data_IF_966336453622
#
_entry.id   IF_966336453622
#
_cell.length_a   1.000
_cell.length_b   1.000
_cell.length_c   1.000
_cell.angle_alpha   90.00
_cell.angle_beta   90.00
_cell.angle_gamma   90.00
#
_symmetry.space_group_name_H-M   'P 1'
#
loop_
_entity.id
_entity.type
_entity.pdbx_description
1 polymer ?
#
# COMPACT_ATOMS: atom_id res chain seq x y z
N UNK A 1 -16.18 14.57 20.82
CA UNK A 1 -17.65 14.87 20.19
C UNK A 1 -18.12 13.29 19.81
N UNK A 2 -17.11 12.30 19.23
CA UNK A 2 -17.56 10.90 18.84
C UNK A 2 -16.64 10.09 19.92
N UNK A 3 -16.94 9.78 20.92
CA UNK A 3 -16.80 8.96 21.97
C UNK A 3 -16.34 7.18 21.22
N UNK A 4 -16.98 6.74 20.49
CA UNK A 4 -16.96 5.11 19.82
C UNK A 4 -15.98 5.39 18.84
N UNK A 5 -15.87 6.13 18.03
CA UNK A 5 -14.50 6.40 17.09
C UNK A 5 -13.42 6.56 18.12
N UNK A 6 -13.39 7.13 18.50
CA UNK A 6 -12.09 7.97 19.27
C UNK A 6 -11.99 5.88 20.00
N UNK A 7 -12.85 5.36 20.49
CA UNK A 7 -12.20 4.52 21.62
C UNK A 7 -12.00 3.16 20.20
N UNK A 8 -12.41 2.81 18.96
CA UNK A 8 -11.83 2.01 18.05
C UNK A 8 -10.24 2.79 17.49
N UNK A 9 -10.04 3.86 17.30
CA UNK A 9 -8.94 4.40 17.35
C UNK A 9 -8.05 4.36 17.98
N UNK A 10 -8.32 3.67 19.86
CA UNK A 10 -7.21 4.29 20.78
C UNK A 10 -7.08 2.33 20.55
N UNK A 11 -8.26 1.65 20.12
CA UNK A 11 -7.97 -0.20 20.21
C UNK A 11 -6.99 -0.35 19.17
N UNK A 12 -7.34 0.22 18.14
CA UNK A 12 -5.81 0.27 16.54
C UNK A 12 -4.85 -0.13 17.11
N UNK A 13 -4.59 1.76 17.33
CA UNK A 13 -3.09 1.79 18.01
C UNK A 13 -2.71 0.93 18.74
N UNK A 14 -3.76 0.81 20.06
CA UNK A 14 -2.81 -0.24 20.72
C UNK A 14 -2.64 -1.61 20.38
N UNK A 15 -3.55 -1.81 19.34
CA UNK A 15 -3.54 -3.70 19.00
C UNK A 15 -2.09 -3.73 17.79
N UNK A 16 -2.18 -2.48 17.57
CA UNK A 16 -1.00 -2.46 16.45
C UNK A 16 0.72 -2.38 16.94
N UNK A 17 0.12 -1.99 18.30
CA UNK A 17 1.43 -1.60 19.13
C UNK A 17 2.26 -0.13 18.25
N UNK A 18 1.76 0.97 18.11
CA UNK A 18 2.17 1.83 16.89
C UNK A 18 1.93 3.14 17.87
N UNK A 19 2.65 3.94 17.69
CA UNK A 19 2.22 5.17 18.01
C UNK A 19 1.30 6.04 17.47
N UNK A 20 -0.17 7.14 18.06
CA UNK A 20 -1.25 7.67 17.03
C UNK A 20 -0.33 9.14 16.92
N UNK A 21 0.46 9.33 15.51
CA UNK A 21 0.97 10.43 14.97
C UNK A 21 -0.44 10.86 13.88
N UNK A 22 -1.44 10.68 13.81
CA UNK A 22 -2.43 10.70 12.66
C UNK A 22 -3.64 11.40 13.39
N UNK A 23 -4.35 12.48 12.52
CA UNK A 23 -5.11 13.17 12.82
C UNK A 23 -6.55 12.29 12.16
N UNK A 24 -7.80 12.56 13.14
CA UNK A 24 -8.99 12.20 12.34
C UNK A 24 -9.86 12.56 12.41
N UNK A 25 -10.70 13.06 11.10
CA UNK A 25 -11.51 13.89 10.91
C UNK A 25 -12.72 12.92 10.36
N UNK A 26 -13.76 13.56 10.46
CA UNK A 26 -15.49 12.75 10.35
C UNK A 26 -16.01 14.43 9.53
N UNK A 27 -16.27 14.14 7.49
CA UNK A 27 -16.98 14.75 6.88
C UNK A 27 -18.11 13.96 6.45
N UNK A 28 -18.81 15.34 6.46
CA UNK A 28 -20.87 15.29 5.94
C UNK A 28 -20.83 14.56 4.76
N UNK A 29 -20.67 13.30 4.35
CA UNK A 29 -21.16 12.56 3.29
C UNK A 29 -22.31 11.50 3.41
N UNK A 30 -23.41 11.45 3.13
CA UNK A 30 -24.68 10.94 3.25
C UNK A 30 -24.79 9.31 2.19
N UNK A 31 -23.73 9.80 1.38
CA UNK A 31 -24.01 9.15 -0.03
C UNK A 31 -22.96 7.73 -0.20
N UNK A 32 -21.45 8.31 0.12
CA UNK A 32 -20.69 7.67 -0.16
C UNK A 32 -20.08 6.95 1.01
N UNK A 33 -20.14 5.46 0.89
CA UNK A 33 -19.20 5.11 2.34
C UNK A 33 -17.56 4.86 2.11
N UNK A 34 -17.13 5.80 2.51
CA UNK A 34 -15.43 5.76 2.20
C UNK A 34 -15.15 6.62 3.47
N UNK A 35 -13.13 5.35 3.77
CA UNK A 35 -12.48 5.97 4.63
C UNK A 35 -11.34 6.52 3.11
N UNK A 36 -10.72 7.83 4.12
CA UNK A 36 -9.65 8.23 3.16
C UNK A 36 -8.68 8.01 3.89
N UNK A 37 -7.50 7.75 3.79
CA UNK A 37 -5.72 8.01 4.23
C UNK A 37 -5.33 9.53 3.41
N UNK A 38 -5.05 10.32 3.89
CA UNK A 38 -4.60 12.05 3.33
C UNK A 38 -3.28 12.11 3.63
N UNK A 39 -2.47 10.97 3.43
CA UNK A 39 -0.60 11.49 3.67
C UNK A 39 -0.53 12.27 2.98
N UNK A 40 0.57 13.27 3.22
CA UNK A 40 1.93 13.79 2.70
C UNK A 40 2.60 12.98 2.18
N UNK A 41 2.76 12.30 1.51
CA UNK A 41 3.99 11.47 1.07
C UNK A 41 4.98 12.19 1.38
N UNK A 42 5.64 11.06 2.77
CA UNK A 42 7.02 11.26 3.27
C UNK A 42 6.67 12.04 4.72
N UNK A 43 5.57 12.61 4.76
CA UNK A 43 4.94 13.48 6.47
C UNK A 43 4.98 12.04 7.06
N UNK A 44 5.35 12.83 8.37
CA UNK A 44 5.31 12.20 9.82
C UNK A 44 4.37 12.16 10.36
N UNK A 45 3.34 13.00 9.20
CA UNK A 45 1.53 12.64 10.17
C UNK A 45 0.40 12.48 8.64
N UNK A 46 -0.48 12.12 8.77
CA UNK A 46 -1.60 11.80 8.15
C UNK A 46 -2.62 12.09 8.42
N UNK A 47 -3.99 12.40 7.61
CA UNK A 47 -5.16 13.08 8.36
C UNK A 47 -5.80 11.59 7.64
N UNK A 48 -6.84 10.82 8.46
CA UNK A 48 -7.60 10.09 7.93
C UNK A 48 -9.22 10.50 8.30
N UNK A 49 -9.59 10.31 6.81
CA UNK A 49 -10.94 11.17 6.89
C UNK A 49 -11.80 9.89 6.47
N UNK A 50 -13.40 10.13 7.71
CA UNK A 50 -14.08 9.05 7.41
C UNK A 50 -15.25 9.42 7.28
N UNK A 51 -16.13 9.15 6.52
CA UNK A 51 -17.42 10.06 6.49
C UNK A 51 -18.46 9.78 7.13
N UNK A 52 -19.65 10.29 7.25
CA UNK A 52 -20.79 9.94 8.33
C UNK A 52 -21.21 8.98 7.64
N UNK A 53 -22.08 8.37 6.40
CA UNK A 53 -22.20 7.31 6.05
C UNK A 53 -21.49 5.92 6.32
N UNK A 54 -20.36 6.39 6.02
CA UNK A 54 -19.64 4.74 6.96
C UNK A 54 -19.40 4.47 8.26
N UNK A 55 -19.59 5.46 9.10
CA UNK A 55 -19.91 5.61 10.39
C UNK A 55 -21.15 4.94 10.48
N UNK A 56 -21.96 5.45 10.56
CA UNK A 56 -23.38 4.98 10.15
C UNK A 56 -23.86 3.28 9.78
N UNK A 57 -23.00 3.20 9.25
CA UNK A 57 -22.87 1.68 8.40
C UNK A 57 -22.51 0.20 9.43
N UNK A 58 -21.13 1.11 9.62
CA UNK A 58 -19.93 -0.24 10.44
C UNK A 58 -20.42 -0.20 11.95
N UNK A 59 -19.77 -1.18 12.88
CA UNK A 59 -20.52 -1.10 13.97
C UNK A 59 -18.82 -1.26 13.99
N UNK A 60 -18.19 -1.48 15.83
CA UNK A 60 -17.10 -0.84 16.06
C UNK A 60 -15.91 -1.86 15.72
N UNK A 61 -16.15 -3.05 15.91
CA UNK A 61 -15.00 -3.74 15.26
C UNK A 61 -14.58 -3.57 13.91
N UNK A 62 -15.77 -3.58 13.20
CA UNK A 62 -16.14 -3.09 11.32
C UNK A 62 -15.13 -1.78 11.31
N UNK A 63 -15.39 -0.84 12.12
CA UNK A 63 -14.53 0.51 11.98
C UNK A 63 -12.96 0.41 12.44
N UNK A 64 -12.82 -0.63 13.56
CA UNK A 64 -11.44 -0.56 13.63
C UNK A 64 -10.73 -1.30 12.63
N UNK A 65 -11.43 -2.13 12.05
CA UNK A 65 -11.19 -3.06 10.30
C UNK A 65 -10.64 -1.91 9.40
N UNK A 66 -11.21 -0.78 9.23
CA UNK A 66 -11.42 -0.01 8.08
C UNK A 66 -10.22 1.43 8.86
N UNK A 67 -10.32 1.66 10.30
CA UNK A 67 -9.09 2.43 10.55
C UNK A 67 -7.37 1.74 10.17
N UNK A 68 -7.60 0.79 10.91
CA UNK A 68 -6.20 0.02 10.83
C UNK A 68 -6.05 0.13 9.25
N UNK A 69 -6.65 -0.58 8.47
CA UNK A 69 -6.53 -0.18 6.86
C UNK A 69 -5.81 1.18 6.12
N UNK A 70 -6.31 2.36 6.52
CA UNK A 70 -6.63 3.46 6.36
C UNK A 70 -4.97 3.49 6.76
N UNK A 71 -4.81 3.42 8.22
CA UNK A 71 -3.34 3.67 9.06
C UNK A 71 -2.36 2.51 8.35
N UNK A 72 -2.47 1.98 7.65
CA UNK A 72 -1.89 0.80 6.50
C UNK A 72 -1.01 1.69 5.47
N UNK A 73 -1.98 2.37 4.63
CA UNK A 73 -2.03 2.91 3.88
C UNK A 73 -0.58 4.40 3.95
N UNK A 74 -1.29 4.79 5.14
CA UNK A 74 -0.10 5.45 5.64
C UNK A 74 1.34 5.03 5.99
N UNK A 75 1.45 3.78 6.88
CA UNK A 75 2.73 3.38 7.35
C UNK A 75 3.26 2.98 6.23
N UNK A 76 3.26 1.77 5.22
CA UNK A 76 3.64 1.44 4.17
C UNK A 76 3.59 2.58 2.82
N UNK A 77 3.11 3.65 2.97
CA UNK A 77 3.52 5.08 2.05
C UNK A 77 3.04 4.08 0.87
N UNK A 78 1.55 3.80 0.37
CA UNK A 78 1.23 3.38 -0.66
C UNK A 78 0.54 4.43 -1.55
N UNK A 79 0.76 5.92 -1.10
CA UNK A 79 0.48 7.28 -1.62
C UNK A 79 1.93 7.50 -2.59
N UNK A 80 2.72 7.04 -2.19
CA UNK A 80 3.86 6.65 -2.82
C UNK A 80 4.44 5.96 -4.37
N UNK A 81 3.47 4.82 -4.39
CA UNK A 81 3.23 3.50 -5.64
C UNK A 81 3.21 4.50 -7.02
N UNK A 82 3.89 3.97 -7.62
CA UNK A 82 3.84 4.50 -9.19
C UNK A 82 2.12 4.41 -9.52
N UNK A 83 1.67 5.05 -10.07
CA UNK A 83 0.39 5.30 -10.62
C UNK A 83 0.14 5.38 -12.17
N UNK A 84 -0.75 4.81 -12.94
CA UNK A 84 -1.16 4.77 -14.40
C UNK A 84 -1.38 6.40 -14.43
N UNK A 85 -0.65 7.36 -16.33
CA UNK A 85 -0.65 7.88 -16.55
C UNK A 85 -1.35 7.76 -17.94
N UNK A 86 -1.63 9.07 -18.38
CA UNK A 86 -2.33 8.95 -19.93
C UNK A 86 -0.53 8.71 -21.02
N UNK A 87 0.10 8.40 -20.44
CA UNK A 87 1.82 8.43 -21.06
C UNK A 87 2.03 6.69 -20.76
N UNK A 88 1.96 5.96 -20.09
CA UNK A 88 2.26 4.74 -19.89
C UNK A 88 1.38 3.93 -20.74
N UNK A 89 2.10 3.12 -21.45
CA UNK A 89 1.64 1.96 -22.16
C UNK A 89 0.81 0.48 -21.25
N UNK A 90 0.26 0.00 -21.78
CA UNK A 90 -0.72 -0.69 -21.70
C UNK A 90 -0.03 -1.79 -20.26
N UNK A 91 1.08 -2.08 -20.89
CA UNK A 91 1.52 -3.58 -20.07
C UNK A 91 2.36 -3.28 -18.97
N UNK A 92 2.39 -1.32 -18.88
CA UNK A 92 3.03 -0.80 -17.89
C UNK A 92 1.90 -0.26 -16.89
N UNK A 93 0.59 -0.15 -17.68
CA UNK A 93 -0.34 0.09 -16.86
C UNK A 93 -0.92 -0.95 -15.90
N UNK A 94 -0.74 -2.24 -16.84
CA UNK A 94 -1.24 -3.38 -15.88
C UNK A 94 -0.27 -3.61 -14.71
N UNK A 95 1.10 -3.29 -14.56
CA UNK A 95 1.73 -3.44 -13.78
C UNK A 95 1.75 -2.39 -13.08
N UNK A 96 1.53 -1.26 -13.21
CA UNK A 96 1.33 -0.42 -12.06
C UNK A 96 0.05 -0.41 -11.27
N UNK A 97 -0.89 -1.13 -11.90
CA UNK A 97 -2.39 -1.05 -11.58
C UNK A 97 -1.97 -2.31 -10.14
N UNK A 98 -1.31 -3.37 -10.37
CA UNK A 98 -0.73 -4.54 -9.35
C UNK A 98 -0.73 -4.17 -8.31
N UNK A 99 0.32 -3.47 -8.22
CA UNK A 99 0.79 -2.07 -7.08
C UNK A 99 -0.33 -1.53 -6.19
N UNK A 100 -1.20 -1.12 -6.76
CA UNK A 100 -2.73 -0.70 -6.14
C UNK A 100 -3.12 -1.81 -5.73
N UNK A 101 -3.34 -2.97 -6.07
CA UNK A 101 -3.89 -4.10 -5.66
C UNK A 101 -3.14 -4.69 -4.37
N UNK A 102 -1.91 -5.23 -4.67
CA UNK A 102 -1.06 -5.43 -3.65
C UNK A 102 -0.91 -4.36 -2.29
N UNK A 103 -1.29 -3.06 -2.46
CA UNK A 103 -1.20 -2.23 -1.26
C UNK A 103 -2.37 -2.46 -1.01
N UNK A 104 -3.73 -2.22 -1.28
CA UNK A 104 -5.50 -3.02 -0.95
C UNK A 104 -5.03 -3.98 -0.01
N UNK A 105 -4.35 -5.14 -0.32
CA UNK A 105 -4.35 -6.80 0.12
C UNK A 105 -3.37 -6.55 1.22
N UNK A 106 -2.13 -5.62 0.88
CA UNK A 106 -1.23 -5.21 2.85
C UNK A 106 -2.37 -4.49 3.67
N UNK A 107 -3.08 -3.74 3.31
CA UNK A 107 -3.63 -3.09 4.28
C UNK A 107 -4.70 -3.53 4.36
N UNK A 108 -5.53 -4.31 3.65
CA UNK A 108 -6.63 -5.49 4.25
C UNK A 108 -5.77 -6.06 5.51
N UNK A 109 -5.06 -6.74 5.54
CA UNK A 109 -4.24 -7.43 6.23
C UNK A 109 -3.81 -6.93 7.71
N UNK A 110 -3.38 -5.40 8.17
CA UNK A 110 -3.31 -4.89 8.70
C UNK A 110 -4.84 -4.41 9.34
N UNK A 111 -5.87 -3.90 7.97
CA UNK A 111 -7.53 -4.02 8.93
C UNK A 111 -8.04 -5.15 9.47
N UNK A 112 -7.49 -6.12 9.25
CA UNK A 112 -7.49 -7.74 9.88
C UNK A 112 -6.68 -7.61 11.48
N UNK A 113 -5.71 -7.32 11.51
CA UNK A 113 -4.76 -7.49 12.49
C UNK A 113 -5.47 -6.58 13.49
N UNK A 114 -5.43 -4.91 12.95
CA UNK A 114 -6.14 -3.82 13.64
C UNK A 114 -7.08 -4.28 14.68
N UNK A 115 -8.46 -4.64 14.16
CA UNK A 115 -9.58 -5.14 14.62
C UNK A 115 -9.59 -6.97 15.07
N UNK A 116 -8.63 -7.15 14.89
CA UNK A 116 -8.77 -8.62 15.40
C UNK A 116 -9.47 -9.77 15.17
N UNK A 117 -10.53 -9.39 13.95
CA UNK A 117 -11.68 -10.15 13.82
C UNK A 117 -11.67 -10.29 12.61
N UNK A 118 -11.63 -11.84 11.81
CA UNK A 118 -11.63 -12.03 10.35
C UNK A 118 -13.10 -11.97 10.44
N UNK A 119 -14.09 -12.59 11.01
CA UNK A 119 -15.17 -11.84 10.33
C UNK A 119 -15.78 -10.13 10.51
N UNK A 120 -15.41 -9.54 11.18
CA UNK A 120 -15.24 -7.95 11.39
C UNK A 120 -15.00 -7.28 9.70
N UNK A 121 -13.64 -7.92 9.50
CA UNK A 121 -13.15 -7.31 8.50
C UNK A 121 -13.61 -8.05 7.19
N UNK A 122 -14.59 -8.73 6.94
CA UNK A 122 -15.26 -9.74 5.73
C UNK A 122 -16.59 -8.79 5.94
N UNK A 123 -16.99 -8.42 7.20
CA UNK A 123 -18.33 -7.91 7.57
C UNK A 123 -18.27 -6.19 6.91
N UNK A 124 -17.15 -5.92 7.22
CA UNK A 124 -16.72 -4.30 6.93
C UNK A 124 -16.64 -4.07 5.77
N UNK A 125 -15.79 -5.15 4.97
CA UNK A 125 -15.68 -5.15 3.13
C UNK A 125 -17.20 -5.10 2.55
N UNK A 126 -18.09 -5.96 2.97
CA UNK A 126 -19.32 -6.47 2.09
C UNK A 126 -20.42 -4.75 2.53
N UNK A 127 -20.50 -4.80 3.65
CA UNK A 127 -21.06 -3.29 4.18
C UNK A 127 -20.60 -2.02 2.96
N UNK A 128 -19.51 -2.17 3.42
CA UNK A 128 -18.67 -1.34 2.09
C UNK A 128 -19.08 -1.34 0.84
N UNK A 129 -19.04 -2.17 0.20
CA UNK A 129 -19.11 -2.90 -0.87
C UNK A 129 -20.59 -2.64 -1.01
N UNK A 130 -21.61 -3.33 -0.80
CA UNK A 130 -23.16 -3.06 -0.76
C UNK A 130 -23.77 -2.38 -0.60
N UNK A 131 -23.20 -0.73 0.36
CA UNK A 131 -24.27 0.00 1.19
C UNK A 131 -25.26 -0.75 1.92
N UNK A 132 -25.28 -1.60 2.32
CA UNK A 132 -26.22 -2.25 3.18
C UNK A 132 -25.56 -2.58 4.73
N UNK A 133 -26.92 -2.01 5.61
CA UNK A 133 -26.55 -2.12 7.31
C UNK A 133 -26.79 -4.03 7.71
N UNK A 134 -26.53 -4.16 8.61
CA UNK A 134 -26.81 -5.55 9.42
C UNK A 134 -28.71 -5.49 9.61
N UNK A 135 -29.32 -4.55 9.26
CA UNK A 135 -30.70 -4.68 8.93
C UNK A 135 -31.13 -6.00 7.69
N UNK A 136 -30.42 -5.76 6.77
CA UNK A 136 -30.21 -6.71 5.51
C UNK A 136 -29.23 -7.66 4.98
N UNK A 137 -28.11 -7.25 6.12
CA UNK A 137 -27.06 -8.01 5.33
C UNK A 137 -26.75 -9.04 6.96
N UNK A 138 -27.20 -10.74 6.25
CA UNK A 138 -27.04 -11.57 7.80
C UNK A 138 -25.97 -12.29 7.45
N UNK A 139 -24.37 -11.90 7.60
CA UNK A 139 -23.22 -12.43 7.07
C UNK A 139 -23.53 -14.22 7.78
N UNK A 140 -23.35 -14.92 7.26
CA UNK A 140 -22.71 -16.34 7.24
C UNK A 140 -21.54 -16.57 7.01
N UNK A 141 -20.47 -17.01 7.88
CA UNK A 141 -18.92 -17.44 7.19
C UNK A 141 -19.20 -18.27 6.38
N UNK A 142 -19.75 -19.97 6.99
CA UNK A 142 -20.16 -21.00 6.19
C UNK A 142 -20.42 -20.32 4.71
N UNK A 143 -21.15 -20.27 4.68
CA UNK A 143 -22.83 -20.10 3.21
C UNK A 143 -21.91 -18.90 2.62
N UNK A 144 -21.37 -18.00 3.20
CA UNK A 144 -20.40 -17.00 2.01
C UNK A 144 -18.80 -18.11 1.26
N UNK A 145 -18.49 -18.83 2.36
CA UNK A 145 -17.30 -19.75 1.83
C UNK A 145 -17.55 -20.64 0.69
N UNK A 146 -18.84 -20.76 0.72
CA UNK A 146 -19.74 -21.73 -0.25
C UNK A 146 -19.61 -20.83 -1.57
N UNK A 147 -20.38 -20.22 -1.64
CA UNK A 147 -20.45 -18.83 -2.97
C UNK A 147 -19.27 -18.57 -3.20
N UNK A 148 -17.42 -18.78 -2.84
CA UNK A 148 -16.81 -18.33 -2.98
C UNK A 148 -16.25 -19.10 -3.96
N UNK A 149 -16.66 -20.54 -3.59
CA UNK A 149 -16.67 -21.62 -4.00
C UNK A 149 -17.45 -21.71 -5.58
N UNK A 150 -18.20 -21.77 -5.63
CA UNK A 150 -18.91 -21.33 -6.77
C UNK A 150 -18.45 -20.42 -7.42
N UNK A 151 -18.63 -18.95 -7.59
CA UNK A 151 -17.69 -17.92 -8.03
C UNK A 151 -16.15 -18.46 -8.89
N UNK A 152 -15.42 -19.28 -8.29
CA UNK A 152 -14.05 -19.65 -8.99
C UNK A 152 -14.58 -19.82 -10.48
N UNK A 153 -15.77 -20.28 -11.18
CA UNK A 153 -15.66 -20.30 -12.10
C UNK A 153 -16.31 -19.61 -12.91
N UNK A 154 -16.75 -18.22 -12.64
CA UNK A 154 -17.34 -17.40 -13.22
C UNK A 154 -16.03 -16.80 -13.68
N UNK A 155 -15.67 -16.48 -15.01
CA UNK A 155 -14.11 -15.98 -15.74
C UNK A 155 -14.79 -14.45 -15.71
N UNK A 156 -13.28 -14.06 -15.20
CA UNK A 156 -13.33 -12.55 -15.41
C UNK A 156 -13.55 -11.62 -16.06
N UNK A 157 -14.56 -10.46 -15.51
CA UNK A 157 -14.84 -9.54 -16.44
C UNK A 157 -13.37 -8.75 -16.72
N UNK A 158 -13.04 -8.63 -18.10
CA UNK A 158 -12.41 -7.65 -18.72
C UNK A 158 -12.25 -6.22 -17.89
N UNK A 159 -13.30 -5.77 -17.47
CA UNK A 159 -12.88 -4.51 -16.99
C UNK A 159 -12.66 -4.10 -15.48
N UNK A 160 -12.59 -5.15 -14.82
CA UNK A 160 -12.20 -5.35 -13.49
C UNK A 160 -10.20 -5.10 -13.73
N UNK A 161 -9.63 -5.57 -15.31
CA UNK A 161 -8.31 -5.38 -15.66
C UNK A 161 -8.22 -3.42 -14.96
N UNK A 162 -9.00 -3.09 -15.44
CA UNK A 162 -8.18 -1.55 -14.98
C UNK A 162 -9.03 -0.84 -14.03
N UNK A 163 -9.56 -1.97 -12.78
CA UNK A 163 -9.64 -1.15 -11.46
C UNK A 163 -8.38 -1.01 -10.56
N UNK A 164 -8.20 -0.18 -10.11
CA UNK A 164 -6.93 0.23 -9.18
C UNK A 164 -7.32 -0.66 -7.75
N UNK A 165 -8.53 -1.25 -7.73
CA UNK A 165 -9.05 -2.01 -6.50
C UNK A 165 -8.71 -3.19 -7.28
N UNK A 166 -8.19 -4.33 -5.83
CA UNK A 166 -8.53 -5.54 -6.67
C UNK A 166 -10.23 -6.10 -6.59
N UNK A 167 -10.36 -7.14 -7.41
CA UNK A 167 -11.75 -7.50 -7.05
C UNK A 167 -12.27 -7.95 -5.26
N UNK A 168 -13.33 -7.37 -5.27
CA UNK A 168 -13.46 -7.54 -3.57
C UNK A 168 -13.21 -9.33 -3.51
N UNK A 169 -13.66 -10.46 -3.79
CA UNK A 169 -13.87 -11.44 -4.21
C UNK A 169 -11.99 -11.78 -3.62
N UNK A 170 -11.65 -11.41 -4.36
CA UNK A 170 -10.18 -11.40 -4.27
C UNK A 170 -9.30 -11.43 -2.98
N UNK A 171 -9.93 -9.87 -2.23
CA UNK A 171 -9.40 -9.21 -0.91
C UNK A 171 -10.22 -10.17 0.13
N UNK A 172 -11.05 -10.69 -0.25
CA UNK A 172 -11.64 -11.26 1.00
C UNK A 172 -11.20 -12.86 1.18
N UNK A 173 -10.77 -13.49 0.12
CA UNK A 173 -9.96 -14.29 0.09
C UNK A 173 -8.56 -14.43 0.14
N UNK A 174 -8.04 -13.54 0.18
CA UNK A 174 -6.81 -12.85 1.05
C UNK A 174 -6.37 -13.22 2.07
N UNK A 175 -7.67 -12.24 2.51
CA UNK A 175 -7.45 -12.30 4.11
C UNK A 175 -7.91 -13.46 4.83
N UNK A 176 -8.52 -14.59 4.38
CA UNK A 176 -8.62 -15.75 4.60
C UNK A 176 -7.63 -16.79 4.84
N UNK A 177 -6.66 -16.78 3.37
CA UNK A 177 -5.76 -16.92 3.59
C UNK A 177 -4.34 -16.49 4.50
N UNK A 178 -4.71 -15.18 4.68
CA UNK A 178 -3.62 -14.68 5.45
C UNK A 178 -4.33 -15.02 7.06
N UNK A 179 -5.64 -15.38 7.03
CA UNK A 179 -5.54 -16.10 8.49
C UNK A 179 -5.56 -17.28 8.89
N UNK A 180 -5.11 -18.33 7.50
CA UNK A 180 -4.37 -19.68 7.94
C UNK A 180 -2.82 -19.85 7.84
N UNK A 181 -2.48 -18.39 7.66
CA UNK A 181 -0.99 -18.56 7.83
C UNK A 181 -0.09 -18.65 9.20
N UNK A 182 0.99 -19.26 9.17
CA UNK A 182 1.93 -19.19 10.55
C UNK A 182 2.15 -17.80 10.70
N UNK A 183 2.31 -17.06 10.03
CA UNK A 183 2.95 -15.40 10.50
C UNK A 183 1.52 -14.84 11.41
N UNK A 184 0.30 -14.95 10.89
CA UNK A 184 -0.65 -14.68 11.43
C UNK A 184 -0.76 -15.42 13.06
N UNK A 185 -0.90 -16.59 13.24
CA UNK A 185 -0.79 -17.08 14.01
C UNK A 185 0.09 -16.91 15.06
N UNK A 186 1.38 -16.87 14.88
CA UNK A 186 2.71 -16.12 15.45
C UNK A 186 1.79 -14.80 16.00
N UNK A 187 1.86 -14.21 14.98
CA UNK A 187 1.44 -12.76 15.71
C UNK A 187 0.56 -12.26 16.41
N UNK A 188 -0.71 -13.55 16.34
CA UNK A 188 -1.77 -13.68 17.77
C UNK A 188 -1.29 -14.55 18.79
N UNK A 189 -0.57 -15.19 18.93
CA UNK A 189 -0.16 -16.42 19.84
C UNK A 189 -1.48 -17.07 19.76
N UNK A 190 -1.63 -17.65 18.99
CA UNK A 190 -3.05 -18.72 19.03
C UNK A 190 -2.76 -19.66 19.42
N UNK A 191 -1.69 -20.35 19.64
CA UNK A 191 -1.04 -21.78 20.06
C UNK A 191 -1.14 -22.29 18.64
N UNK A 192 -1.72 -22.24 17.79
CA UNK A 192 -2.01 -23.16 16.26
C UNK A 192 -1.09 -22.72 15.23
N UNK A 193 -0.72 -24.30 14.61
CA UNK A 193 0.40 -23.80 13.63
C UNK A 193 -0.69 -23.41 12.36
N UNK A 194 -0.02 -22.77 11.73
CA UNK A 194 -0.77 -22.01 10.44
C UNK A 194 -1.06 -23.56 9.03
N UNK A 195 -1.82 -23.12 7.88
CA UNK A 195 -1.85 -24.54 7.06
C UNK A 195 -0.38 -23.89 6.26
N UNK A 196 0.00 -23.24 6.01
CA UNK A 196 0.92 -22.72 4.74
C UNK A 196 1.55 -21.22 5.55
N UNK A 197 3.09 -20.70 5.19
CA UNK A 197 3.62 -19.71 5.44
C UNK A 197 3.07 -18.39 4.62
N UNK A 198 3.36 -17.07 4.94
CA UNK A 198 3.40 -16.58 4.34
C UNK A 198 3.18 -16.08 2.79
N UNK A 199 4.93 -16.64 2.49
CA UNK A 199 4.71 -16.56 0.73
C UNK A 199 3.98 -17.81 0.30
N UNK A 200 3.75 -18.85 0.02
CA UNK A 200 2.11 -19.70 0.14
C UNK A 200 1.07 -18.50 -0.09
N UNK A 201 0.86 -18.08 0.87
CA UNK A 201 -0.25 -17.33 0.89
C UNK A 201 -0.30 -16.38 -0.15
N UNK A 202 0.64 -15.42 -0.48
CA UNK A 202 0.88 -14.58 -1.49
C UNK A 202 1.18 -15.29 -2.65
N UNK A 203 1.49 -16.48 -3.06
CA UNK A 203 1.25 -17.32 -4.20
C UNK A 203 -0.16 -17.65 -4.59
N UNK A 204 -0.96 -18.27 -3.49
CA UNK A 204 -2.37 -18.48 -4.20
C UNK A 204 -3.26 -17.18 -4.11
N UNK A 205 -2.81 -15.85 -3.33
CA UNK A 205 -3.55 -14.98 -4.15
C UNK A 205 -3.36 -14.27 -5.89
N UNK A 206 -1.97 -14.75 -5.70
CA UNK A 206 -1.22 -13.84 -7.12
C UNK A 206 -1.37 -14.62 -7.95
N UNK A 207 -1.88 -15.83 -8.13
CA UNK A 207 -2.65 -16.90 -9.19
C UNK A 207 -4.07 -16.57 -9.13
N UNK A 208 -4.88 -16.21 -7.84
CA UNK A 208 -6.53 -16.00 -8.23
C UNK A 208 -6.32 -14.62 -8.86
N UNK A 209 -5.56 -13.60 -8.96
CA UNK A 209 -5.52 -12.38 -9.48
C UNK A 209 -4.93 -12.55 -10.89
N UNK A 210 -3.78 -13.41 -10.97
CA UNK A 210 -3.70 -13.80 -12.56
C UNK A 210 -4.59 -14.41 -13.13
N UNK A 211 -5.65 -15.11 -12.72
CA UNK A 211 -6.48 -16.03 -13.03
C UNK A 211 -7.74 -14.74 -13.84
N UNK A 212 -7.66 -13.69 -12.99
CA UNK A 212 -8.59 -12.37 -13.38
C UNK A 212 -7.86 -11.62 -14.52
N UNK A 213 -7.04 -11.47 -14.57
CA UNK A 213 -6.13 -10.44 -15.34
C UNK A 213 -5.33 -10.99 -16.27
N UNK A 214 -4.80 -12.20 -16.59
CA UNK A 214 -4.69 -13.15 -17.83
C UNK A 214 -2.71 -13.01 -17.36
N UNK A 215 -2.01 -13.87 -17.96
CA UNK A 215 -0.77 -14.17 -18.07
C UNK A 215 -0.21 -12.96 -18.37
N UNK A 216 -0.32 -11.65 -18.89
CA UNK A 216 0.80 -11.05 -19.04
C UNK A 216 1.35 -10.13 -18.43
N UNK A 217 0.91 -10.14 -17.06
CA UNK A 217 1.59 -9.70 -15.78
C UNK A 217 2.78 -10.34 -14.84
N UNK A 218 3.76 -9.57 -14.85
CA UNK A 218 4.91 -9.85 -13.95
C UNK A 218 4.75 -9.15 -12.62
N UNK A 219 4.18 -10.39 -11.68
CA UNK A 219 4.41 -9.46 -10.21
C UNK A 219 6.17 -9.62 -9.48
N UNK A 220 6.77 -10.13 -10.24
CA UNK A 220 8.08 -10.16 -9.53
C UNK A 220 8.59 -8.70 -9.19
N UNK A 221 9.10 -8.87 -8.15
CA UNK A 221 10.07 -7.78 -7.10
C UNK A 221 9.60 -6.01 -7.66
N UNK A 222 8.66 -5.72 -8.66
CA UNK A 222 8.70 -4.37 -9.15
C UNK A 222 8.47 -3.34 -8.20
N UNK A 223 7.60 -3.30 -6.58
CA UNK A 223 7.40 -2.27 -6.15
C UNK A 223 8.66 -2.34 -5.57
N UNK A 224 9.45 -3.33 -4.93
CA UNK A 224 11.08 -3.13 -4.49
C UNK A 224 12.17 -2.03 -5.13
N UNK A 225 11.86 -2.37 -6.65
CA UNK A 225 12.48 -1.51 -7.51
C UNK A 225 12.18 -0.07 -7.73
N UNK A 226 10.63 -0.15 -7.82
CA UNK A 226 10.09 1.21 -8.41
C UNK A 226 10.17 2.00 -7.10
N UNK A 227 10.43 1.70 -5.47
CA UNK A 227 10.25 2.39 -4.64
C UNK A 227 11.79 2.58 -4.63
N UNK A 228 12.35 1.91 -4.75
CA UNK A 228 14.21 2.07 -4.91
C UNK A 228 14.80 3.29 -5.69
N UNK A 229 13.97 3.13 -7.00
CA UNK A 229 14.28 4.02 -8.00
C UNK A 229 13.73 5.21 -7.73
N UNK A 230 12.46 5.69 -7.16
CA UNK A 230 11.96 6.69 -6.74
C UNK A 230 12.85 7.27 -5.41
N UNK A 231 13.62 6.59 -4.71
CA UNK A 231 14.09 6.98 -2.87
C UNK A 231 15.27 7.29 -3.45
N UNK A 232 15.79 6.59 -4.77
CA UNK A 232 17.35 6.81 -4.87
C UNK A 232 17.08 8.43 -5.81
N UNK A 233 16.22 8.47 -6.57
CA UNK A 233 16.22 9.94 -6.93
C UNK A 233 16.44 11.15 -6.54
N UNK A 234 15.50 11.01 -5.67
CA UNK A 234 15.43 11.61 -3.91
C UNK A 234 16.28 11.57 -3.37
N UNK A 235 17.92 10.93 -3.29
CA UNK A 235 18.78 11.10 -2.26
C UNK A 235 20.00 11.68 -3.23
N UNK A 236 19.90 11.25 -4.68
CA UNK A 236 20.57 11.82 -6.21
C UNK A 236 20.38 13.17 -6.12
N UNK A 237 19.22 13.93 -6.19
CA UNK A 237 18.31 15.17 -6.09
C UNK A 237 18.82 16.19 -5.43
N UNK A 238 18.61 15.66 -3.84
CA UNK A 238 19.17 16.51 -2.55
C UNK A 238 20.68 16.57 -2.42
N UNK A 239 21.56 15.96 -2.70
CA UNK A 239 23.04 15.87 -2.63
C UNK A 239 23.53 17.15 -2.67
N UNK A 240 23.12 18.36 -3.22
CA UNK A 240 23.20 19.56 -3.06
C UNK A 240 22.27 20.70 -2.06
N UNK A 241 21.14 19.92 -1.37
CA UNK A 241 20.51 20.29 -0.30
C UNK A 241 19.56 21.05 -1.39
N UNK A 242 19.06 21.51 -2.65
CA UNK A 242 18.11 21.83 -3.56
C UNK A 242 17.30 20.82 -4.01
N UNK A 243 16.24 21.20 -4.59
CA UNK A 243 15.38 20.11 -5.31
C UNK A 243 15.18 21.62 -7.16
N UNK A 244 16.01 21.53 -7.66
CA UNK A 244 15.56 22.79 -8.46
C UNK A 244 14.39 22.01 -9.68
N UNK A 245 14.36 23.43 -10.48
CA UNK A 245 13.06 23.44 -11.15
C UNK A 245 13.27 21.99 -12.46
N UNK A 246 14.36 21.97 -12.75
CA UNK A 246 14.85 21.08 -13.54
C UNK A 246 14.98 19.65 -13.27
N UNK A 247 15.29 19.00 -12.31
CA UNK A 247 15.30 17.87 -11.42
C UNK A 247 13.53 17.78 -11.02
N UNK A 248 12.82 19.12 -10.48
CA UNK A 248 11.47 18.91 -10.29
C UNK A 248 10.67 18.07 -12.26
N UNK A 249 10.86 18.83 -12.85
CA UNK A 249 10.14 17.85 -14.24
C UNK A 249 10.80 16.98 -14.59
N UNK A 250 12.15 16.52 -14.39
CA UNK A 250 12.56 15.17 -14.58
C UNK A 250 11.95 13.85 -13.54
N UNK A 251 11.63 14.61 -12.51
CA UNK A 251 10.89 14.14 -11.37
C UNK A 251 9.49 13.75 -11.60
N UNK A 252 8.70 15.17 -12.33
CA UNK A 252 7.33 15.10 -12.76
C UNK A 252 7.39 13.89 -13.96
N UNK A 253 8.00 13.88 -14.98
CA UNK A 253 8.32 13.05 -15.80
C UNK A 253 8.50 11.76 -15.32
N UNK A 254 9.23 10.79 -14.64
CA UNK A 254 9.55 9.56 -14.20
C UNK A 254 8.02 9.22 -13.61
N UNK A 255 7.72 10.11 -12.03
CA UNK A 255 6.97 9.58 -11.27
C UNK A 255 5.46 10.35 -11.23
N UNK A 256 4.87 11.09 -12.21
CA UNK A 256 4.34 11.87 -12.59
C UNK A 256 3.86 12.98 -11.66
N UNK A 257 2.78 14.12 -12.24
CA UNK A 257 2.35 15.18 -11.53
C UNK A 257 2.31 15.25 -10.06
N UNK A 258 1.35 14.08 -9.66
CA UNK A 258 1.06 14.01 -8.16
C UNK A 258 1.81 14.10 -6.88
N UNK A 259 2.53 12.88 -7.44
CA UNK A 259 4.20 12.91 -6.81
C UNK A 259 5.03 13.89 -6.84
N UNK A 260 5.19 14.32 -7.54
CA UNK A 260 5.82 15.72 -7.51
C UNK A 260 5.42 16.96 -6.90
N UNK A 261 3.96 17.02 -6.70
CA UNK A 261 3.58 18.48 -6.22
C UNK A 261 3.91 17.53 -4.50
N UNK A 262 3.34 16.44 -4.31
CA UNK A 262 3.81 15.69 -3.34
C UNK A 262 4.89 15.69 -2.47
N UNK A 263 5.93 15.08 -3.19
CA UNK A 263 7.47 15.57 -2.56
C UNK A 263 7.63 16.83 -2.81
N UNK A 264 7.50 17.74 -3.34
CA UNK A 264 7.54 19.41 -3.13
C UNK A 264 7.40 19.91 -1.52
N UNK A 265 5.87 19.47 -1.41
CA UNK A 265 4.83 19.68 0.03
C UNK A 265 5.66 19.29 0.81
N UNK A 266 6.05 17.92 0.89
CA UNK A 266 7.21 16.93 1.95
C UNK A 266 8.50 17.56 2.22
N UNK A 267 9.02 17.95 0.81
CA UNK A 267 10.44 18.13 1.15
C UNK A 267 11.06 19.83 2.10
N UNK A 268 9.52 20.74 1.95
CA UNK A 268 9.17 22.05 3.28
C UNK A 268 8.97 21.69 4.54
N UNK A 269 8.57 20.31 4.91
CA UNK A 269 8.34 20.12 5.61
C UNK A 269 9.07 18.79 6.89
N UNK A 270 10.35 18.16 5.87
CA UNK A 270 10.33 16.88 6.16
C UNK A 270 12.29 17.25 7.28
N UNK A 271 12.07 16.57 8.48
CA UNK A 271 13.28 16.50 8.66
C UNK A 271 14.65 15.54 7.57
N UNK A 272 15.43 16.00 7.55
CA UNK A 272 16.49 15.27 6.88
C UNK A 272 17.09 13.99 7.52
N UNK A 273 16.89 13.76 8.61
CA UNK A 273 17.03 12.26 9.08
C UNK A 273 16.29 11.13 9.09
N UNK A 274 14.67 12.05 8.62
CA UNK A 274 13.23 11.47 8.44
C UNK A 274 13.67 10.26 7.07
N UNK A 275 13.86 11.11 5.72
CA UNK A 275 13.81 10.68 4.90
C UNK A 275 15.36 9.47 4.82
N UNK A 276 16.75 10.31 5.08
CA UNK A 276 17.57 9.04 4.94
C UNK A 276 17.78 7.80 5.85
N UNK A 277 16.54 7.54 6.45
CA UNK A 277 16.07 6.14 7.18
C UNK A 277 14.97 5.64 6.33
N UNK A 278 14.17 6.41 5.21
CA UNK A 278 13.46 5.90 4.45
C UNK A 278 13.91 5.61 2.88
N UNK A 279 14.81 6.27 2.84
CA UNK A 279 16.03 5.57 1.68
C UNK A 279 16.96 4.06 1.96
N UNK A 280 17.35 4.33 3.41
CA UNK A 280 18.01 3.32 3.87
C UNK A 280 17.56 2.41 4.16
N UNK A 281 16.21 2.13 4.53
CA UNK A 281 15.24 1.07 4.74
C UNK A 281 15.15 0.52 3.49
N UNK A 282 14.59 1.36 2.21
CA UNK A 282 14.33 1.10 1.04
C UNK A 282 15.57 0.36 0.63
N UNK A 283 16.63 0.61 0.21
CA UNK A 283 17.76 0.15 0.01
C UNK A 283 18.48 -0.97 0.57
N UNK A 284 17.84 -1.82 2.00
CA UNK A 284 17.95 -2.70 2.85
C UNK A 284 17.13 -3.98 2.21
N UNK A 285 15.89 -3.01 1.99
CA UNK A 285 14.80 -4.88 1.61
C UNK A 285 15.53 -5.19 -0.42
N UNK A 286 15.63 -3.70 -1.36
CA UNK A 286 16.46 -3.68 -2.62
C UNK A 286 17.21 -4.61 -2.18
N UNK A 287 18.32 -4.74 -1.53
CA UNK A 287 19.64 -5.69 -0.90
C UNK A 287 19.18 -7.17 -1.56
N UNK A 288 17.95 -7.55 -1.10
CA UNK A 288 17.43 -9.13 -1.10
C UNK A 288 17.32 -9.24 -2.47
N UNK A 289 16.95 -8.31 -3.57
CA UNK A 289 16.52 -8.58 -5.19
C UNK A 289 17.58 -9.10 -5.53
N UNK A 290 16.81 -9.46 -7.27
CA UNK A 290 18.33 -10.49 -8.05
C UNK A 290 19.27 -9.46 -8.03
N UNK A 291 20.38 -10.02 -8.97
CA UNK A 291 21.82 -9.04 -9.10
C UNK A 291 21.33 -8.34 -10.39
N UNK A 292 20.53 -8.74 -11.34
CA UNK A 292 20.04 -7.95 -12.32
C UNK A 292 19.18 -7.05 -12.35
N UNK A 293 18.49 -7.39 -11.25
CA UNK A 293 17.29 -6.11 -10.67
C UNK A 293 17.96 -4.88 -9.90
N UNK A 294 19.19 -5.29 -9.27
CA UNK A 294 19.87 -4.13 -8.48
C UNK A 294 20.75 -3.26 -9.51
N UNK A 295 21.46 -4.44 -10.23
CA UNK A 295 22.41 -3.64 -11.52
C UNK A 295 21.12 -2.34 -12.17
N UNK A 296 19.99 -2.87 -12.59
CA UNK A 296 19.02 -2.18 -13.17
C UNK A 296 18.93 -0.33 -12.43
N UNK A 297 18.39 -1.07 -11.13
CA UNK A 297 18.20 0.37 -10.22
C UNK A 297 19.31 0.96 -10.57
N UNK A 298 20.80 0.47 -9.82
CA UNK A 298 21.97 1.38 -10.06
C UNK A 298 21.85 1.92 -11.96
N UNK A 299 21.96 1.51 -12.34
CA UNK A 299 21.91 1.94 -14.12
C UNK A 299 20.83 3.17 -14.86
N UNK A 300 19.47 3.00 -14.23
CA UNK A 300 18.69 3.69 -14.03
C UNK A 300 19.27 5.10 -12.88
N UNK A 301 19.59 4.29 -11.85
CA UNK A 301 20.28 6.23 -10.71
C UNK A 301 21.21 6.59 -11.49
N UNK A 302 22.18 5.82 -12.30
CA UNK A 302 23.31 6.33 -12.64
C UNK A 302 23.29 7.12 -13.72
N UNK A 303 21.89 7.26 -14.72
CA UNK A 303 21.68 8.10 -15.80
C UNK A 303 21.33 9.57 -15.43
N UNK A 304 20.69 9.61 -13.88
CA UNK A 304 20.27 10.63 -13.62
C UNK A 304 21.35 11.99 -13.12
N UNK A 305 22.38 11.32 -12.55
CA UNK A 305 23.56 11.99 -12.10
C UNK A 305 24.30 13.07 -13.37
N UNK A 306 23.99 12.72 -14.36
CA UNK A 306 24.08 13.35 -15.70
C UNK A 306 23.27 14.87 -16.34
N UNK A 307 22.02 14.54 -15.45
CA UNK A 307 20.93 15.54 -15.74
C UNK A 307 20.81 16.47 -14.48
N UNK A 308 20.91 15.72 -13.00
CA UNK A 308 21.07 16.81 -11.20
C UNK A 308 22.02 17.31 -11.79
N UNK A 309 21.72 18.51 -11.22
CA UNK A 309 22.11 20.21 -10.45
C UNK A 309 22.92 19.78 -9.51
N UNK A 310 24.21 19.20 -9.39
CA UNK A 310 24.70 19.17 -8.32
C UNK A 310 26.42 18.95 -8.38
N UNK A 311 27.11 18.87 -7.78
CA UNK A 311 28.48 18.64 -7.99
C UNK A 311 29.01 17.38 -8.00
N UNK A 312 29.16 16.65 -9.23
CA UNK A 312 30.14 15.61 -9.83
C UNK A 312 30.46 14.36 -8.43
N UNK A 313 31.17 14.91 -7.61
CA UNK A 313 32.22 14.14 -6.87
C UNK A 313 30.91 14.04 -5.99
N UNK A 314 29.98 14.79 -5.17
CA UNK A 314 28.89 14.26 -4.48
C UNK A 314 27.60 13.43 -4.87
N UNK A 315 27.80 13.65 -6.24
CA UNK A 315 26.50 12.67 -7.04
C UNK A 315 27.15 11.30 -7.10
N UNK A 316 28.64 11.18 -7.37
CA UNK A 316 28.88 9.84 -7.77
C UNK A 316 29.47 9.02 -5.97
N UNK A 317 29.63 10.05 -5.27
CA UNK A 317 29.30 9.62 -3.83
C UNK A 317 28.28 8.64 -3.41
N UNK A 318 26.83 9.53 -3.16
CA UNK A 318 25.94 9.23 -3.56
C UNK A 318 25.19 7.81 -3.88
N UNK A 319 25.84 7.34 -5.34
CA UNK A 319 25.69 6.17 -6.05
C UNK A 319 26.29 5.25 -5.48
N UNK A 320 27.52 5.62 -4.81
CA UNK A 320 28.71 4.64 -4.14
C UNK A 320 27.95 3.93 -2.98
N UNK A 321 27.37 4.77 -2.66
CA UNK A 321 26.49 4.51 -0.98
C UNK A 321 25.14 3.95 -1.24
N UNK A 322 24.90 3.96 -2.52
CA UNK A 322 23.68 3.50 -3.11
C UNK A 322 23.94 1.77 -3.28
N UNK A 323 25.17 1.77 -4.05
CA UNK A 323 25.47 0.50 -4.31
C UNK A 323 25.72 -0.22 -3.49
N UNK A 324 26.69 0.04 -2.59
CA UNK A 324 26.88 -0.38 -0.91
C UNK A 324 25.50 -0.85 -0.40
N UNK A 325 25.12 -0.06 -0.31
CA UNK A 325 23.61 -0.51 0.52
C UNK A 325 22.59 -1.07 -0.04
N UNK A 326 22.97 -1.72 -1.26
CA UNK A 326 21.62 -2.37 -2.31
C UNK A 326 22.81 -4.23 -1.96
N UNK A 327 24.18 -3.99 -1.98
CA UNK A 327 24.83 -4.98 -1.73
C UNK A 327 25.11 -5.79 -3.41
N UNK A 328 25.91 -4.46 -3.92
CA UNK A 328 25.97 -4.88 -5.50
C UNK A 328 27.71 -4.14 -5.69
#
# INVERSE_FOLDING_TARGET
>A
IFPDINKAIENVFKRLKIDNNLNFFVTANHIQTQAMCSAMPLGDSAEIILTSKLIELLNGEELESVIAHEVAHFYYQHALYPQANSSTNRVETLNLLNFSRAAEISADRIGFIGCGSLEASLRAMLKITSGLSDKYLKFNFSSYLDQLRELKEIKGDKNLLYSTHPNFLNRMQALIWFSMSNEYNNSFDTGRKGSFDLKEADEKINESIKKVIGDEVDYSNKDVVSRALMWGSIDIFLSDKKFSKKEQELFKKNFGDKRTQSMMSFMKMANPKSIQVKIDNTFKEASKLLKKDKENIINELSKLIKVADGDQKNLKETINKLKTNIKL
#
